data_IF_563990418096
#
_entry.id   IF_563990418096
#
_cell.length_a   1.000
_cell.length_b   1.000
_cell.length_c   1.000
_cell.angle_alpha   90.00
_cell.angle_beta   90.00
_cell.angle_gamma   90.00
#
_symmetry.space_group_name_H-M   'P 1'
#
loop_
_entity.id
_entity.type
_entity.pdbx_description
1 polymer ?
#
# COMPACT_ATOMS: atom_id res chain seq x y z
N UNK A 1 -7.04 -2.43 -6.08
CA UNK A 1 -6.05 -3.02 -5.53
C UNK A 1 -6.39 -4.08 -4.44
N UNK A 2 -6.50 -5.94 -5.07
CA UNK A 2 -7.01 -6.77 -3.64
C UNK A 2 -5.50 -7.39 -3.10
N UNK A 3 -6.10 -7.36 -2.11
CA UNK A 3 -4.72 -7.84 -1.13
C UNK A 3 -4.53 -9.59 -1.28
N UNK A 4 -3.48 -9.87 -2.14
CA UNK A 4 -3.58 -11.66 -1.34
C UNK A 4 -2.91 -11.96 -0.52
N UNK A 5 -1.32 -11.35 -0.29
CA UNK A 5 -1.02 -11.11 1.16
C UNK A 5 -0.08 -10.08 1.54
N UNK A 6 0.14 -9.73 3.17
CA UNK A 6 0.46 -8.56 3.38
C UNK A 6 0.89 -9.14 4.65
N UNK A 7 2.44 -8.58 5.21
CA UNK A 7 3.04 -8.81 6.25
C UNK A 7 4.65 -8.30 6.07
N UNK A 8 4.00 -6.64 6.72
CA UNK A 8 5.38 -5.92 7.10
C UNK A 8 5.68 -5.89 8.23
N UNK A 9 6.79 -5.06 8.32
CA UNK A 9 7.56 -4.71 9.80
C UNK A 9 6.58 -3.52 10.42
N UNK A 10 5.48 -3.80 11.28
CA UNK A 10 4.77 -2.78 12.26
C UNK A 10 5.25 -1.43 12.65
N UNK A 11 4.86 -0.63 12.36
CA UNK A 11 5.07 0.80 12.76
C UNK A 11 6.52 1.25 11.71
N UNK A 12 7.41 0.83 11.15
CA UNK A 12 8.37 0.72 10.80
C UNK A 12 8.19 0.48 8.84
N UNK A 13 7.95 -0.77 8.76
CA UNK A 13 7.24 -0.40 6.71
C UNK A 13 6.18 -0.06 6.81
N UNK A 14 6.32 0.61 5.30
CA UNK A 14 4.82 1.04 5.06
C UNK A 14 4.62 0.74 3.54
N UNK A 15 3.20 0.54 3.21
CA UNK A 15 2.85 0.54 1.82
C UNK A 15 1.84 1.64 1.75
N UNK A 16 2.11 2.60 0.62
CA UNK A 16 1.37 3.97 0.47
C UNK A 16 0.88 3.91 -1.30
N UNK A 17 -0.48 3.84 -0.89
CA UNK A 17 -0.97 4.70 -1.72
C UNK A 17 -1.95 5.67 -2.62
N UNK A 18 -1.65 5.88 -3.55
CA UNK A 18 -2.28 7.34 -3.92
C UNK A 18 -3.02 7.52 -5.67
N UNK A 19 -3.92 8.32 -5.72
CA UNK A 19 -4.62 8.46 -6.75
C UNK A 19 -4.01 9.56 -7.45
N UNK A 20 -3.73 10.66 -6.92
CA UNK A 20 -3.53 11.88 -7.51
C UNK A 20 -1.92 12.46 -7.46
N UNK A 21 -1.10 11.57 -7.60
CA UNK A 21 0.61 11.80 -7.67
C UNK A 21 1.13 12.11 -6.34
N UNK A 22 0.32 12.48 -5.40
CA UNK A 22 0.79 13.28 -3.81
C UNK A 22 0.74 12.37 -3.03
N UNK A 23 1.56 11.99 -2.04
CA UNK A 23 1.78 11.24 -0.59
C UNK A 23 1.48 12.02 0.27
N UNK A 24 1.21 13.13 0.38
CA UNK A 24 1.23 14.15 1.16
C UNK A 24 -0.10 13.53 2.19
N UNK A 25 -0.79 12.91 0.83
CA UNK A 25 -2.08 12.43 1.37
C UNK A 25 -2.75 11.00 0.74
N UNK A 26 -1.81 9.96 1.06
CA UNK A 26 -2.20 8.65 0.78
C UNK A 26 -4.19 8.20 0.86
N UNK A 27 -4.30 7.47 0.08
CA UNK A 27 -5.32 7.18 0.00
C UNK A 27 -5.81 5.83 1.23
N UNK A 28 -4.31 5.26 0.95
CA UNK A 28 -3.76 4.49 2.31
C UNK A 28 -2.90 4.48 2.75
N UNK A 29 -2.41 3.90 4.11
CA UNK A 29 -0.96 3.49 4.58
C UNK A 29 -1.30 2.78 5.42
N UNK A 30 -0.55 1.73 4.56
CA UNK A 30 -0.29 0.42 5.38
C UNK A 30 0.51 -0.63 5.82
N UNK A 31 0.96 -1.18 6.78
CA UNK A 31 1.54 -0.92 7.69
C UNK A 31 1.43 -2.67 8.58
N UNK A 32 2.41 -3.70 9.41
CA UNK A 32 1.98 -4.54 9.90
C UNK A 32 1.60 -5.98 9.41
N UNK A 33 0.83 -7.02 9.80
CA UNK A 33 0.41 -8.27 9.36
C UNK A 33 -1.02 -8.31 8.68
N UNK A 34 -1.61 -7.12 9.44
CA UNK A 34 -3.13 -7.61 8.59
C UNK A 34 -3.38 -7.43 7.78
N UNK A 35 -4.33 -8.32 6.58
CA UNK A 35 -4.44 -8.23 5.50
C UNK A 35 -5.58 -6.72 5.32
N UNK A 36 -5.07 -6.06 4.57
CA UNK A 36 -6.35 -4.76 4.36
C UNK A 36 -6.92 -4.97 3.73
N UNK A 37 -8.29 -4.32 3.51
CA UNK A 37 -9.49 -4.50 2.74
C UNK A 37 -9.13 -4.28 1.08
N UNK A 38 -9.89 -4.29 0.10
CA UNK A 38 -10.07 -3.86 -1.15
C UNK A 38 -9.85 -2.34 -1.13
N UNK A 39 -8.04 -1.44 -1.56
CA UNK A 39 -8.42 0.11 -1.78
C UNK A 39 -8.69 -0.03 -3.09
N UNK A 40 -9.71 0.64 -3.68
CA UNK A 40 -10.29 0.62 -5.26
C UNK A 40 -9.19 2.18 -5.35
N UNK A 41 -8.90 2.10 -6.94
CA UNK A 41 -8.40 3.23 -7.19
C UNK A 41 -9.26 4.07 -8.45
N UNK A 42 -9.26 4.90 -8.89
CA UNK A 42 -10.63 5.64 -9.35
C UNK A 42 -11.48 6.65 -8.81
N UNK A 43 -11.49 6.93 -7.67
CA UNK A 43 -12.68 7.77 -6.60
C UNK A 43 -12.77 8.80 -7.37
N UNK A 44 -11.38 9.44 -7.91
CA UNK A 44 -11.57 10.46 -8.52
C UNK A 44 -11.71 11.04 -10.45
N UNK A 45 -11.90 9.50 -10.89
CA UNK A 45 -12.00 9.72 -12.17
C UNK A 45 -10.19 9.25 -12.57
N UNK A 46 -9.28 9.06 -11.91
CA UNK A 46 -7.59 9.26 -12.29
C UNK A 46 -7.81 7.59 -12.68
N UNK A 47 -7.59 7.36 -13.93
CA UNK A 47 -7.19 6.12 -14.25
C UNK A 47 -5.58 5.33 -13.98
N UNK A 48 -5.04 6.72 -13.06
CA UNK A 48 -3.62 6.09 -12.56
C UNK A 48 -3.85 6.15 -11.04
N UNK A 49 -2.75 5.14 -10.75
CA UNK A 49 -2.27 5.05 -9.30
C UNK A 49 -1.29 4.57 -8.70
N UNK A 50 -0.38 5.25 -7.68
CA UNK A 50 0.79 5.04 -7.69
C UNK A 50 1.20 4.32 -6.35
N UNK A 51 1.82 3.79 -6.12
CA UNK A 51 2.89 2.75 -4.83
C UNK A 51 4.04 3.63 -4.37
N UNK A 52 3.91 3.71 -2.91
CA UNK A 52 5.24 3.71 -2.08
C UNK A 52 5.60 2.34 -1.45
N UNK A 53 6.54 1.85 -1.48
CA UNK A 53 6.87 1.10 -0.51
C UNK A 53 7.77 1.99 0.26
N UNK A 54 8.21 1.74 1.56
CA UNK A 54 9.24 2.32 2.02
C UNK A 54 9.18 1.75 3.57
N UNK A 55 10.65 0.80 3.58
CA UNK A 55 11.54 0.15 4.63
C UNK A 55 12.56 0.56 5.31
N UNK A 56 12.51 0.37 6.61
CA UNK A 56 13.95 1.09 7.47
C UNK A 56 14.98 -0.12 7.18
N UNK A 57 15.27 -1.16 6.66
CA UNK A 57 15.81 -1.96 6.46
C UNK A 57 16.77 -2.89 7.77
N UNK A 58 15.93 -2.67 9.10
CA UNK A 58 16.17 -3.66 10.31
C UNK A 58 15.13 -4.74 10.04
N UNK A 59 14.04 -5.24 9.85
CA UNK A 59 13.49 -6.22 9.64
C UNK A 59 12.77 -6.51 8.31
N UNK A 60 12.95 -7.62 7.96
CA UNK A 60 12.35 -8.26 6.62
C UNK A 60 11.30 -9.43 6.67
N UNK A 61 10.08 -9.16 6.42
CA UNK A 61 9.02 -9.79 6.19
C UNK A 61 8.90 -10.76 5.06
N UNK A 62 8.04 -11.19 4.36
CA UNK A 62 7.33 -11.59 3.28
C UNK A 62 6.90 -10.71 2.19
N UNK A 63 6.37 -8.75 2.39
CA UNK A 63 5.81 -8.33 1.75
C UNK A 63 4.50 -8.18 1.69
N UNK A 64 4.44 -7.93 0.17
CA UNK A 64 2.93 -7.81 0.01
C UNK A 64 2.84 -8.55 -1.36
N UNK A 65 1.99 -8.92 -1.70
CA UNK A 65 1.24 -9.46 -3.04
C UNK A 65 -0.05 -8.95 -3.28
N UNK A 66 -0.16 -7.84 -4.70
CA UNK A 66 -1.30 -7.43 -4.67
C UNK A 66 -1.62 -7.52 -6.37
N UNK A 67 -3.16 -7.55 -6.53
CA UNK A 67 -3.69 -7.60 -8.02
C UNK A 67 -3.81 -6.05 -8.54
N UNK A 68 -3.93 -5.41 -9.60
CA UNK A 68 -4.58 -3.95 -9.68
C UNK A 68 -5.58 -4.65 -11.01
N UNK A 69 -6.47 -4.17 -11.58
CA UNK A 69 -7.73 -4.56 -12.19
C UNK A 69 -8.43 -3.30 -12.56
#
# INVERSE_FOLDING_TARGET
FTFHAFHLEDHHDYLLLTENGSFARPLARLTGSQRPPPVNAGLYGNFKAQLRFISDFSISFQGFNISFS
#
